data_IF_390230489298
#
_entry.id   IF_390230489298
#
_cell.length_a   1.000
_cell.length_b   1.000
_cell.length_c   1.000
_cell.angle_alpha   90.00
_cell.angle_beta   90.00
_cell.angle_gamma   90.00
#
_symmetry.space_group_name_H-M   'P 1'
#
loop_
_entity.id
_entity.type
_entity.pdbx_description
1 polymer ?
#
# COMPACT_ATOMS: atom_id res chain seq x y z
N UNK A 1 18.66 7.22 -12.67
CA UNK A 1 18.76 5.72 -12.32
C UNK A 1 17.36 5.28 -13.74
N UNK A 2 17.74 5.20 -14.71
CA UNK A 2 16.86 5.03 -16.09
C UNK A 2 15.51 5.01 -15.73
N UNK A 3 14.91 5.09 -16.60
CA UNK A 3 13.11 4.90 -17.07
C UNK A 3 13.21 3.83 -17.07
N UNK A 4 14.14 2.56 -17.81
CA UNK A 4 13.61 1.23 -17.64
C UNK A 4 13.39 1.02 -16.11
N UNK A 5 14.57 0.95 -14.91
CA UNK A 5 13.68 0.67 -13.63
C UNK A 5 12.64 0.60 -12.89
N UNK A 6 12.30 2.84 -13.26
CA UNK A 6 11.23 3.17 -12.59
C UNK A 6 10.04 2.34 -13.33
N UNK A 7 10.18 1.72 -14.96
CA UNK A 7 8.93 1.27 -15.35
C UNK A 7 9.01 0.21 -15.11
N UNK A 8 9.70 -1.28 -15.16
CA UNK A 8 9.87 -2.72 -14.68
C UNK A 8 9.51 -2.11 -13.24
N UNK A 9 9.47 -1.75 -12.43
CA UNK A 9 9.01 -1.92 -10.66
C UNK A 9 7.53 -1.96 -10.43
N UNK A 10 6.61 -1.52 -11.67
CA UNK A 10 5.10 -0.86 -11.43
C UNK A 10 4.61 -1.90 -12.82
N UNK A 11 5.53 -2.78 -13.70
CA UNK A 11 5.31 -3.78 -14.81
C UNK A 11 4.89 -4.99 -13.64
N UNK A 12 4.32 -5.50 -14.12
CA UNK A 12 3.96 -7.34 -13.59
C UNK A 12 5.08 -7.93 -14.03
N UNK A 13 6.16 -7.36 -15.04
CA UNK A 13 7.64 -8.43 -15.25
C UNK A 13 8.20 -8.72 -13.67
N UNK A 14 8.51 -9.77 -13.32
CA UNK A 14 9.38 -10.10 -12.13
C UNK A 14 10.54 -10.00 -12.18
N UNK A 15 11.06 -9.34 -11.59
CA UNK A 15 12.77 -9.17 -12.28
C UNK A 15 13.67 -8.65 -10.17
N UNK A 16 13.95 -10.02 -9.71
CA UNK A 16 14.68 -10.22 -9.00
C UNK A 16 16.59 -10.04 -9.39
N UNK A 17 17.11 -9.42 -8.20
CA UNK A 17 18.52 -8.94 -8.41
C UNK A 17 19.05 -10.13 -7.48
N UNK A 18 18.23 -11.57 -7.15
CA UNK A 18 18.55 -12.59 -6.21
C UNK A 18 19.23 -12.16 -5.13
N UNK A 19 19.86 -13.18 -3.56
CA UNK A 19 19.74 -12.56 -2.34
C UNK A 19 21.14 -11.67 -1.99
N UNK A 20 22.09 -12.13 -3.06
CA UNK A 20 23.37 -11.37 -2.94
C UNK A 20 23.86 -9.83 -2.91
N UNK A 21 23.29 -9.71 -4.46
CA UNK A 21 22.74 -7.84 -4.29
C UNK A 21 21.34 -7.59 -4.08
N UNK A 22 20.26 -8.36 -3.49
CA UNK A 22 18.91 -7.92 -3.33
C UNK A 22 19.47 -7.60 -1.76
N UNK A 23 20.67 -7.91 -1.19
CA UNK A 23 20.99 -7.61 0.51
C UNK A 23 21.66 -5.94 0.24
N UNK A 24 21.18 -5.65 -0.91
CA UNK A 24 21.84 -4.01 -0.92
C UNK A 24 21.33 -3.10 -1.91
N UNK A 25 20.71 -4.59 -2.66
CA UNK A 25 19.84 -2.87 -3.84
C UNK A 25 18.23 -3.42 -3.71
N UNK A 26 17.97 -2.51 -3.80
CA UNK A 26 16.01 -2.78 -3.98
C UNK A 26 15.70 -3.14 -5.74
N UNK A 27 15.52 -3.95 -6.08
CA UNK A 27 14.78 -4.72 -7.47
C UNK A 27 13.47 -4.32 -7.49
N UNK A 28 13.27 -4.35 -8.84
CA UNK A 28 11.72 -4.23 -8.88
C UNK A 28 10.62 -5.54 -8.36
N UNK A 29 11.31 -6.66 -8.09
CA UNK A 29 10.37 -7.44 -7.16
C UNK A 29 10.54 -6.90 -5.90
N UNK A 30 11.08 -6.82 -4.88
CA UNK A 30 11.02 -5.91 -4.56
C UNK A 30 10.11 -4.74 -3.60
N UNK A 31 10.25 -3.71 -4.84
CA UNK A 31 9.04 -2.90 -4.41
C UNK A 31 7.62 -3.47 -5.14
N UNK A 32 7.93 -4.18 -6.17
CA UNK A 32 6.31 -5.22 -6.21
C UNK A 32 5.69 -5.98 -4.65
N UNK A 33 7.03 -6.53 -3.61
CA UNK A 33 6.35 -7.24 -2.27
C UNK A 33 6.36 -5.82 -1.51
N UNK A 34 6.41 -4.76 -1.61
CA UNK A 34 6.25 -3.65 -0.92
C UNK A 34 4.42 -3.33 -1.12
N UNK A 35 4.29 -3.74 -2.35
CA UNK A 35 2.77 -3.76 -2.69
C UNK A 35 1.60 -4.79 -2.48
N UNK A 36 2.42 -5.82 -1.64
CA UNK A 36 1.43 -6.64 -1.15
C UNK A 36 0.81 -6.81 -0.10
N UNK A 37 -0.17 -7.11 -0.38
CA UNK A 37 -1.66 -7.02 0.73
C UNK A 37 -1.46 -8.37 1.75
N UNK A 38 -0.28 -8.68 1.95
CA UNK A 38 -0.50 -9.78 2.51
C UNK A 38 0.39 -9.50 4.12
N UNK A 39 -0.33 -10.04 4.93
CA UNK A 39 0.11 -9.29 6.91
C UNK A 39 1.45 -9.28 6.92
N UNK A 40 2.05 -10.44 6.66
CA UNK A 40 3.88 -10.89 6.83
C UNK A 40 4.36 -9.64 5.58
N UNK A 41 4.18 -9.07 5.03
CA UNK A 41 4.88 -8.11 4.17
C UNK A 41 4.59 -6.88 4.04
N UNK A 42 3.58 -6.30 4.80
CA UNK A 42 3.17 -5.46 5.94
C UNK A 42 4.63 -4.30 6.29
N UNK A 43 5.02 -3.14 5.55
CA UNK A 43 5.77 -2.38 5.96
C UNK A 43 7.41 -2.95 5.37
N UNK A 44 7.58 -3.96 4.46
CA UNK A 44 8.69 -4.61 4.29
C UNK A 44 8.94 -3.45 2.86
N UNK A 45 10.14 -3.47 2.48
CA UNK A 45 11.08 -2.94 1.14
C UNK A 45 10.67 -1.19 0.90
N UNK A 46 10.84 -0.67 1.94
CA UNK A 46 10.45 1.01 1.80
C UNK A 46 11.53 1.62 1.09
N UNK A 47 12.73 1.29 0.96
CA UNK A 47 13.53 2.13 0.07
C UNK A 47 13.39 1.53 -1.27
N UNK A 48 14.04 3.36 -2.38
CA UNK A 48 13.93 2.98 -3.25
C UNK A 48 14.38 2.81 -4.18
N UNK A 49 15.89 2.87 -4.44
CA UNK A 49 16.94 2.13 -4.89
C UNK A 49 18.00 1.29 -4.55
N UNK A 50 18.40 2.06 -2.93
CA UNK A 50 19.16 1.02 -2.40
C UNK A 50 18.91 0.38 -0.92
N UNK A 51 18.87 -0.64 -0.30
CA UNK A 51 18.44 -1.48 0.70
C UNK A 51 18.85 -1.39 2.04
N UNK A 52 19.53 0.25 2.23
CA UNK A 52 20.62 0.18 3.44
C UNK A 52 19.44 0.40 4.51
N UNK A 53 18.67 1.58 4.28
CA UNK A 53 17.36 1.90 4.84
C UNK A 53 16.89 0.83 5.57
N UNK A 54 16.09 -0.04 4.42
CA UNK A 54 15.79 -1.51 4.96
C UNK A 54 16.29 -2.34 5.81
N UNK A 55 17.49 -2.09 5.83
CA UNK A 55 18.49 -3.09 6.48
C UNK A 55 18.39 -2.06 8.05
N UNK A 56 18.89 -1.08 7.95
CA UNK A 56 18.95 -0.46 9.33
C UNK A 56 17.78 -0.35 10.00
N UNK A 57 16.72 0.10 9.78
CA UNK A 57 15.18 -0.25 10.36
C UNK A 57 14.69 -1.70 10.27
N UNK A 58 14.99 -2.93 9.75
CA UNK A 58 14.77 -4.44 9.64
C UNK A 58 13.48 -4.55 8.82
N UNK A 59 13.30 -4.09 8.33
CA UNK A 59 12.69 -3.80 7.11
C UNK A 59 13.01 -4.68 5.62
N UNK A 60 14.05 -4.78 5.31
CA UNK A 60 14.19 -5.57 4.35
C UNK A 60 13.97 -6.98 4.48
N UNK A 61 13.10 -7.53 2.74
CA UNK A 61 12.46 -8.63 2.36
C UNK A 61 13.30 -8.84 1.42
N UNK A 62 14.22 -10.03 0.85
CA UNK A 62 14.41 -10.35 -0.25
C UNK A 62 13.14 -11.38 -0.86
N UNK A 63 12.61 -10.98 -1.95
CA UNK A 63 11.74 -11.58 -2.10
C UNK A 63 11.67 -13.47 -2.80
N UNK A 64 11.48 -14.30 -2.19
CA UNK A 64 11.60 -15.69 -3.16
C UNK A 64 9.90 -16.08 -3.82
N UNK A 65 9.45 -15.22 -3.59
CA UNK A 65 8.08 -16.16 -3.74
C UNK A 65 7.19 -14.64 -4.16
N UNK A 66 6.03 -15.65 -5.02
CA UNK A 66 4.56 -14.90 -4.84
C UNK A 66 3.70 -14.48 -4.42
N UNK A 67 2.99 -13.75 -4.54
CA UNK A 67 2.07 -12.57 -3.36
C UNK A 67 1.19 -12.40 -4.01
N UNK A 68 -0.34 -12.16 -2.97
CA UNK A 68 -1.23 -11.57 -3.20
C UNK A 68 -1.23 -9.85 -3.69
N UNK A 69 -1.31 -9.00 -4.90
CA UNK A 69 -1.34 -7.80 -4.72
C UNK A 69 -2.71 -6.87 -4.07
N UNK A 70 -3.00 -5.80 -3.44
CA UNK A 70 -4.43 -5.58 -3.61
C UNK A 70 -3.90 -4.84 -2.35
N UNK A 71 -5.51 -4.19 -1.77
CA UNK A 71 -5.79 -2.90 -0.31
C UNK A 71 -5.77 -4.21 0.59
N UNK A 72 -6.21 -5.26 0.46
CA UNK A 72 -6.42 -6.43 1.76
C UNK A 72 -7.63 -5.98 2.35
N UNK A 73 -8.26 -5.34 2.15
CA UNK A 73 -9.32 -4.81 2.99
C UNK A 73 -10.79 -5.52 2.69
N UNK A 74 -10.52 -5.99 1.65
CA UNK A 74 -11.57 -6.87 0.43
C UNK A 74 -12.71 -5.92 -0.13
N UNK A 75 -11.80 -4.61 -0.40
CA UNK A 75 -12.52 -3.72 -1.50
C UNK A 75 -11.84 -4.23 -2.55
N UNK A 76 -11.01 -4.43 -3.31
CA UNK A 76 -10.52 -4.49 -4.77
C UNK A 76 -11.24 -4.31 -5.69
N UNK A 77 -12.42 -5.05 -5.76
CA UNK A 77 -13.29 -5.51 -6.47
C UNK A 77 -14.36 -4.68 -6.97
N UNK A 78 -13.87 -2.95 -6.26
CA UNK A 78 -15.40 -2.09 -6.11
C UNK A 78 -14.42 -0.88 -6.51
N UNK A 79 -13.19 -0.82 -7.04
CA UNK A 79 -12.29 0.37 -7.64
C UNK A 79 -12.04 -0.23 -9.02
N UNK A 80 -13.04 -0.29 -9.63
CA UNK A 80 -13.08 -1.18 -11.08
C UNK A 80 -13.84 -0.20 -12.36
N UNK A 81 -14.00 1.14 -11.70
CA UNK A 81 -15.10 1.96 -12.21
C UNK A 81 -14.52 3.60 -11.70
N UNK A 82 -14.14 4.40 -13.35
CA UNK A 82 -13.83 5.93 -13.32
C UNK A 82 -14.33 7.04 -12.19
N UNK A 83 -15.98 6.41 -12.64
CA UNK A 83 -16.93 7.28 -11.36
C UNK A 83 -16.50 6.89 -10.08
N UNK A 84 -16.41 5.57 -9.95
CA UNK A 84 -16.29 5.10 -8.40
C UNK A 84 -14.54 5.98 -7.92
N UNK A 85 -13.58 5.44 -8.98
CA UNK A 85 -12.21 5.78 -8.37
C UNK A 85 -12.62 7.68 -8.16
N UNK A 86 -13.16 8.66 -8.89
CA UNK A 86 -13.18 9.80 -8.84
C UNK A 86 -13.74 10.45 -7.34
N UNK A 87 -15.55 9.87 -7.59
CA UNK A 87 -16.37 10.38 -6.40
C UNK A 87 -16.43 9.39 -5.42
N UNK A 88 -15.90 8.46 -5.31
CA UNK A 88 -16.14 7.61 -3.48
C UNK A 88 -15.40 8.47 -2.69
N UNK A 89 -14.23 9.17 -3.04
CA UNK A 89 -13.46 9.70 -1.59
C UNK A 89 -14.50 10.81 -1.21
N UNK A 90 -15.21 11.60 -2.11
CA UNK A 90 -16.26 12.87 -1.70
C UNK A 90 -17.16 12.05 -0.91
N UNK A 91 -17.68 11.23 -2.13
CA UNK A 91 -19.06 10.39 -0.93
C UNK A 91 -18.79 9.85 0.03
N UNK A 92 -17.38 9.05 0.07
CA UNK A 92 -17.04 8.52 1.83
C UNK A 92 -16.59 9.55 2.81
N UNK A 93 -16.33 11.02 2.43
CA UNK A 93 -15.73 11.75 3.52
C UNK A 93 -17.16 12.21 4.05
N UNK A 94 -18.29 12.82 2.61
CA UNK A 94 -19.30 13.39 3.20
C UNK A 94 -19.92 12.44 4.26
N UNK A 95 -20.18 11.34 3.97
CA UNK A 95 -20.77 9.87 5.29
C UNK A 95 -19.86 9.82 6.24
N UNK A 96 -18.73 10.24 6.78
CA UNK A 96 -18.00 10.26 7.72
C UNK A 96 -18.40 11.92 8.42
N UNK A 97 -18.27 12.61 7.53
CA UNK A 97 -18.70 14.24 8.39
C UNK A 97 -19.79 14.05 8.93
N UNK A 98 -21.12 13.46 8.02
CA UNK A 98 -22.38 13.02 8.73
C UNK A 98 -22.85 12.63 9.87
N UNK A 99 -21.66 11.52 9.83
CA UNK A 99 -22.25 10.81 11.03
C UNK A 99 -21.35 11.27 12.33
N UNK A 100 -20.07 11.95 12.29
CA UNK A 100 -19.83 12.40 13.01
C UNK A 100 -20.86 13.45 13.78
N UNK A 101 -21.37 14.18 13.05
CA UNK A 101 -22.56 15.22 13.18
C UNK A 101 -23.34 14.62 14.26
N UNK A 102 -24.19 13.32 13.53
CA UNK A 102 -24.93 13.00 14.29
C UNK A 102 -25.09 12.57 15.56
N UNK A 103 -23.65 11.93 15.86
CA UNK A 103 -23.08 11.59 17.00
C UNK A 103 -23.08 12.78 18.29
N UNK A 104 -22.39 13.75 17.61
CA UNK A 104 -22.22 14.75 18.73
C UNK A 104 -23.30 15.15 19.30
N UNK A 105 -24.13 15.41 17.53
CA UNK A 105 -25.70 15.85 18.37
C UNK A 105 -26.25 15.11 19.20
N UNK A 106 -26.19 13.90 19.11
CA UNK A 106 -27.22 12.94 20.25
C UNK A 106 -26.46 12.73 21.60
N UNK A 107 -25.40 13.11 21.31
CA UNK A 107 -23.87 12.89 22.87
C UNK A 107 -24.77 14.74 23.65
N UNK A 108 -24.28 15.77 22.81
CA UNK A 108 -25.08 16.75 23.39
C UNK A 108 -26.95 16.39 23.84
N UNK A 109 -27.64 16.12 23.44
CA UNK A 109 -29.30 15.72 23.87
C UNK A 109 -29.21 14.88 24.83
N UNK A 110 -27.84 13.61 24.78
CA UNK A 110 -27.90 13.10 26.10
C UNK A 110 -27.27 13.76 27.51
N UNK A 111 -26.48 15.11 27.20
CA UNK A 111 -26.21 15.81 28.66
C UNK A 111 -27.42 17.00 28.80
N UNK A 112 -27.81 17.30 27.91
CA UNK A 112 -29.31 18.46 28.19
C UNK A 112 -30.28 17.93 29.10
N UNK A 113 -30.11 16.48 29.37
CA UNK A 113 -31.38 15.28 30.21
C UNK A 113 -30.82 15.99 31.71
#
# INVERSE_FOLDING_TARGET
MSNLIGNLRHSPVWLSYGPAAGRWLISPAHHQLHHSCEPRHLGCNRGFELAVWDRLYGTLYVPPETFRMGLGDATDGQWNTLARLYLWPLAGAARRVGAGARQLLANLAKISR
#
